data_IF_791363164708
#
_entry.id   IF_791363164708
#
_cell.length_a   1.000
_cell.length_b   1.000
_cell.length_c   1.000
_cell.angle_alpha   90.00
_cell.angle_beta   90.00
_cell.angle_gamma   90.00
#
_symmetry.space_group_name_H-M   'P 1'
#
loop_
_entity.id
_entity.type
_entity.pdbx_description
1 polymer ?
#
# COMPACT_ATOMS: atom_id res chain seq x y z
N UNK A 1 97.94 -16.69 -24.52
CA UNK A 1 98.03 -16.04 -23.76
C UNK A 1 96.84 -16.08 -22.32
N UNK A 2 97.84 -15.85 -21.29
CA UNK A 2 96.96 -16.87 -20.13
C UNK A 2 95.91 -16.24 -19.52
N UNK A 3 95.49 -17.54 -18.95
CA UNK A 3 94.07 -17.37 -17.90
C UNK A 3 94.45 -16.47 -16.65
N UNK A 4 93.34 -16.22 -15.63
CA UNK A 4 92.83 -17.24 -14.98
C UNK A 4 90.67 -16.82 -14.78
N UNK A 5 90.45 -18.02 -14.40
CA UNK A 5 89.10 -17.77 -13.81
C UNK A 5 89.05 -17.47 -11.81
N UNK A 6 88.43 -17.72 -11.01
CA UNK A 6 86.60 -17.93 -11.49
C UNK A 6 85.62 -17.06 -10.27
N UNK A 7 84.20 -17.63 -10.10
CA UNK A 7 83.77 -17.51 -9.00
C UNK A 7 82.58 -17.68 -9.18
N UNK A 8 81.47 -19.15 -9.41
CA UNK A 8 80.66 -19.38 -7.86
C UNK A 8 79.41 -18.69 -7.57
N UNK A 9 78.22 -19.42 -7.31
CA UNK A 9 77.54 -20.36 -7.81
C UNK A 9 75.98 -19.89 -7.59
N UNK A 10 75.38 -20.68 -7.75
CA UNK A 10 74.56 -21.89 -8.58
C UNK A 10 72.44 -21.44 -8.29
N UNK A 11 72.15 -23.33 -8.88
CA UNK A 11 70.41 -23.70 -8.46
C UNK A 11 69.81 -22.76 -9.62
N UNK A 12 69.17 -23.89 -10.44
CA UNK A 12 68.57 -24.94 -10.64
C UNK A 12 66.82 -24.64 -10.71
N UNK A 13 66.22 -24.85 -11.57
CA UNK A 13 64.74 -25.31 -11.49
C UNK A 13 63.54 -24.32 -12.09
N UNK A 14 63.38 -23.88 -12.89
CA UNK A 14 61.75 -24.45 -13.18
C UNK A 14 60.89 -23.96 -14.28
N UNK A 15 60.74 -25.44 -14.99
CA UNK A 15 59.72 -25.86 -15.64
C UNK A 15 58.61 -25.16 -16.72
N UNK A 16 58.69 -25.45 -17.50
CA UNK A 16 57.36 -24.59 -18.98
C UNK A 16 57.29 -25.74 -19.97
N UNK A 17 56.64 -26.65 -20.01
CA UNK A 17 56.09 -27.43 -21.00
C UNK A 17 54.72 -27.96 -20.81
N UNK A 18 54.07 -27.02 -21.78
CA UNK A 18 52.62 -27.56 -22.41
C UNK A 18 51.43 -28.58 -21.78
N UNK A 19 50.29 -27.39 -22.40
CA UNK A 19 49.43 -28.04 -23.05
C UNK A 19 48.24 -27.75 -23.70
N UNK A 20 47.80 -28.20 -24.66
CA UNK A 20 46.54 -27.55 -25.30
C UNK A 20 45.47 -28.63 -25.40
N UNK A 21 44.16 -28.43 -24.72
CA UNK A 21 42.90 -29.18 -24.53
C UNK A 21 41.82 -28.46 -24.80
N UNK A 22 41.17 -29.53 -25.56
CA UNK A 22 39.82 -29.36 -26.36
C UNK A 22 38.56 -28.07 -25.49
N UNK A 23 38.26 -27.46 -25.64
CA UNK A 23 36.53 -27.07 -25.82
C UNK A 23 35.84 -27.99 -26.22
N UNK A 24 35.24 -28.99 -25.23
CA UNK A 24 34.13 -29.73 -26.00
C UNK A 24 33.35 -29.87 -24.57
N UNK A 25 31.97 -29.72 -25.24
CA UNK A 25 30.30 -29.22 -24.07
C UNK A 25 30.33 -29.75 -23.18
N UNK A 26 29.90 -28.88 -22.19
CA UNK A 26 29.04 -29.46 -20.93
C UNK A 26 28.11 -27.87 -21.08
N UNK A 27 26.78 -28.44 -21.77
CA UNK A 27 25.94 -27.53 -21.50
C UNK A 27 25.12 -28.14 -19.95
N UNK A 28 25.16 -27.91 -18.73
CA UNK A 28 24.52 -28.15 -18.27
C UNK A 28 23.34 -27.71 -17.79
N UNK A 29 22.19 -28.25 -18.20
CA UNK A 29 20.82 -27.92 -18.08
C UNK A 29 20.45 -27.77 -16.67
N UNK A 30 20.07 -26.88 -16.41
CA UNK A 30 19.26 -26.30 -15.19
C UNK A 30 18.19 -27.03 -15.11
N UNK A 31 17.79 -28.23 -14.25
CA UNK A 31 16.60 -28.73 -14.07
C UNK A 31 15.46 -27.44 -13.96
N UNK A 32 14.66 -26.97 -13.98
CA UNK A 32 13.75 -26.50 -13.93
C UNK A 32 13.34 -26.53 -12.28
N UNK A 33 13.57 -25.54 -11.43
CA UNK A 33 13.45 -25.51 -10.22
C UNK A 33 12.13 -25.75 -10.01
N UNK A 34 11.48 -26.89 -9.26
CA UNK A 34 10.29 -26.91 -9.28
C UNK A 34 9.89 -26.30 -7.99
N UNK A 35 8.71 -24.66 -8.43
CA UNK A 35 8.56 -24.13 -7.17
C UNK A 35 7.65 -24.86 -6.16
N UNK A 36 8.30 -24.65 -4.68
CA UNK A 36 8.06 -25.77 -3.58
C UNK A 36 6.29 -24.72 -3.77
N UNK A 37 5.61 -25.58 -3.00
CA UNK A 37 3.80 -25.03 -3.23
C UNK A 37 4.08 -23.93 -2.15
N UNK A 38 3.69 -22.73 -2.61
CA UNK A 38 3.34 -21.69 -1.25
C UNK A 38 2.63 -22.06 -0.58
N UNK A 39 3.37 -22.01 0.50
CA UNK A 39 2.50 -22.23 1.63
C UNK A 39 1.52 -21.32 1.57
N UNK A 40 -0.03 -21.40 2.39
CA UNK A 40 -0.89 -20.34 2.49
C UNK A 40 -0.20 -19.48 3.65
N UNK A 41 -0.76 -18.24 3.23
CA UNK A 41 -0.36 -17.07 4.62
C UNK A 41 -1.30 -17.40 5.64
N UNK A 42 -1.14 -17.36 6.99
CA UNK A 42 -1.91 -17.49 7.90
C UNK A 42 -2.53 -15.98 7.95
N UNK A 43 -4.14 -16.38 8.00
CA UNK A 43 -5.35 -15.36 7.54
C UNK A 43 -4.70 -14.33 8.49
N UNK A 44 -5.08 -12.91 8.16
CA UNK A 44 -4.70 -11.71 8.98
C UNK A 44 -5.71 -11.67 10.11
N UNK A 45 -5.61 -11.00 10.81
CA UNK A 45 -6.02 -10.69 11.77
C UNK A 45 -7.57 -9.63 11.76
N UNK A 46 -7.38 -9.10 10.35
CA UNK A 46 -8.44 -8.36 9.87
C UNK A 46 -9.46 -9.56 8.94
N UNK A 47 -9.05 -10.58 8.39
CA UNK A 47 -9.79 -11.18 7.43
C UNK A 47 -10.40 -12.23 8.61
N UNK A 48 -9.99 -12.86 9.58
CA UNK A 48 -10.14 -13.50 10.49
C UNK A 48 -11.58 -12.54 11.04
N UNK A 49 -11.65 -11.30 11.55
CA UNK A 49 -12.44 -10.39 11.88
C UNK A 49 -13.97 -10.43 11.15
N UNK A 50 -13.31 -10.26 10.19
CA UNK A 50 -14.24 -9.87 8.54
C UNK A 50 -15.04 -11.27 8.87
N UNK A 51 -14.88 -12.68 8.38
CA UNK A 51 -15.43 -13.56 8.63
C UNK A 51 -16.21 -13.61 9.62
N UNK A 52 -15.65 -13.72 10.58
CA UNK A 52 -16.39 -13.70 11.77
C UNK A 52 -17.75 -12.75 12.36
N UNK A 53 -17.91 -11.58 11.73
CA UNK A 53 -18.62 -10.49 11.29
C UNK A 53 -19.80 -11.16 10.04
N UNK A 54 -19.15 -11.50 9.18
CA UNK A 54 -20.05 -12.08 7.80
C UNK A 54 -20.83 -13.75 8.16
N UNK A 55 -20.48 -14.27 9.22
CA UNK A 55 -20.75 -15.27 9.68
C UNK A 55 -22.32 -14.90 10.77
N UNK A 56 -21.68 -13.88 11.65
CA UNK A 56 -22.58 -13.68 12.78
C UNK A 56 -23.89 -12.64 11.89
N UNK A 57 -23.64 -12.07 11.09
CA UNK A 57 -24.41 -11.20 9.73
C UNK A 57 -25.61 -12.35 9.17
N UNK A 58 -24.45 -13.17 8.61
CA UNK A 58 -25.27 -14.68 8.12
C UNK A 58 -26.66 -15.41 8.74
N UNK A 59 -25.78 -15.79 10.21
CA UNK A 59 -27.06 -16.46 11.28
C UNK A 59 -28.03 -15.21 11.49
N UNK A 60 -27.83 -14.05 11.69
CA UNK A 60 -29.02 -13.09 12.04
C UNK A 60 -30.22 -13.07 11.09
N UNK A 61 -29.48 -12.99 9.61
CA UNK A 61 -30.63 -12.97 8.62
C UNK A 61 -31.75 -13.63 8.66
N UNK A 62 -31.60 -14.97 9.66
CA UNK A 62 -33.03 -15.67 9.85
C UNK A 62 -33.91 -14.96 10.41
N UNK A 63 -33.88 -13.77 11.18
CA UNK A 63 -34.89 -12.97 12.20
C UNK A 63 -35.22 -12.09 10.36
N UNK A 64 -36.36 -12.07 10.17
CA UNK A 64 -37.50 -11.38 9.32
C UNK A 64 -37.37 -9.68 9.29
N UNK A 65 -37.57 -9.58 10.70
CA UNK A 65 -37.04 -7.75 11.18
C UNK A 65 -35.65 -7.32 10.42
N UNK A 66 -35.08 -7.81 11.04
CA UNK A 66 -33.54 -7.59 10.43
C UNK A 66 -33.40 -7.89 9.48
N UNK A 67 -33.64 -8.74 8.16
CA UNK A 67 -33.75 -9.12 6.95
C UNK A 67 -34.38 -8.33 6.13
N UNK A 68 -35.48 -7.14 6.77
CA UNK A 68 -36.11 -6.56 5.82
C UNK A 68 -35.03 -5.55 5.89
N UNK A 69 -34.70 -4.89 6.85
CA UNK A 69 -33.74 -3.84 7.48
C UNK A 69 -32.87 -3.91 6.59
N UNK A 70 -31.72 -4.66 7.00
CA UNK A 70 -30.45 -4.53 6.35
C UNK A 70 -30.66 -4.44 4.25
N UNK A 71 -32.11 -5.16 4.37
CA UNK A 71 -31.98 -5.19 2.34
C UNK A 71 -32.64 -3.58 1.96
N UNK A 72 -33.55 -2.99 2.83
CA UNK A 72 -33.79 -1.98 2.52
C UNK A 72 -32.56 -0.64 2.37
N UNK A 73 -31.29 -1.12 3.69
CA UNK A 73 -30.44 -0.81 3.45
C UNK A 73 -29.24 -0.60 2.06
N UNK A 74 -29.26 -2.17 2.02
CA UNK A 74 -28.50 -2.47 0.66
C UNK A 74 -28.90 -1.78 -0.45
N UNK A 75 -30.50 -1.69 -0.52
CA UNK A 75 -31.21 -1.16 -1.99
C UNK A 75 -31.06 0.46 -1.95
N UNK A 76 -30.70 0.75 -1.01
CA UNK A 76 -30.76 2.50 -0.78
C UNK A 76 -29.51 3.21 -0.77
N UNK A 77 -28.25 2.62 -0.69
CA UNK A 77 -27.33 2.50 -0.50
C UNK A 77 -26.14 1.71 -1.04
N UNK A 78 -25.12 2.31 -1.35
CA UNK A 78 -24.33 1.31 -2.02
C UNK A 78 -23.25 0.81 -0.79
N UNK A 79 -23.15 1.19 0.20
CA UNK A 79 -22.68 0.79 1.54
C UNK A 79 -23.49 0.88 2.70
N UNK A 80 -23.44 0.46 3.37
CA UNK A 80 -24.23 0.56 4.72
C UNK A 80 -23.11 -0.01 6.20
N UNK A 81 -22.74 1.53 6.96
CA UNK A 81 -22.50 1.14 8.15
C UNK A 81 -23.07 0.03 9.14
N UNK A 82 -22.98 -1.38 8.99
CA UNK A 82 -23.56 -2.33 9.45
C UNK A 82 -23.19 -2.44 10.83
N UNK A 83 -22.77 -1.99 11.80
CA UNK A 83 -22.43 -2.19 13.08
C UNK A 83 -23.59 -1.04 13.56
N UNK A 84 -23.82 0.50 13.19
CA UNK A 84 -24.87 1.10 13.60
C UNK A 84 -26.14 1.04 13.33
N UNK A 85 -26.12 -0.21 12.10
CA UNK A 85 -27.54 -0.68 11.60
C UNK A 85 -28.17 -1.79 12.46
N UNK A 86 -27.22 -2.26 13.29
CA UNK A 86 -27.36 -3.58 13.65
C UNK A 86 -28.77 -3.51 15.21
N UNK A 87 -28.79 -4.60 15.37
CA UNK A 87 -29.88 -4.72 16.24
C UNK A 87 -29.40 -4.87 17.78
N UNK A 88 -29.84 -4.87 18.91
CA UNK A 88 -28.93 -5.43 20.24
C UNK A 88 -28.07 -6.81 20.64
N UNK A 89 -28.75 -7.69 19.71
CA UNK A 89 -28.07 -8.89 19.82
C UNK A 89 -26.83 -9.04 18.81
N UNK A 90 -27.02 -8.73 17.60
CA UNK A 90 -25.79 -8.19 16.19
C UNK A 90 -24.77 -7.26 17.15
N UNK A 91 -25.30 -6.26 17.50
CA UNK A 91 -24.41 -5.24 17.70
C UNK A 91 -23.03 -5.55 18.82
N UNK A 92 -23.10 -6.18 19.50
CA UNK A 92 -22.23 -6.77 20.08
C UNK A 92 -20.52 -7.33 19.42
N UNK A 93 -21.39 -8.26 19.04
CA UNK A 93 -20.24 -8.83 17.78
C UNK A 93 -19.91 -8.01 16.35
N UNK A 94 -20.16 -7.11 16.61
CA UNK A 94 -19.84 -6.19 15.11
C UNK A 94 -19.00 -5.36 15.55
N UNK A 95 -19.25 -4.78 16.84
CA UNK A 95 -18.69 -3.72 17.73
C UNK A 95 -17.07 -4.41 18.21
N UNK A 96 -17.12 -5.65 18.69
CA UNK A 96 -16.03 -6.40 18.81
C UNK A 96 -15.13 -6.59 17.72
N UNK A 97 -15.59 -7.00 16.30
CA UNK A 97 -15.04 -7.52 15.17
C UNK A 97 -14.28 -5.49 14.44
N UNK A 98 -15.80 -4.82 15.03
CA UNK A 98 -14.32 -3.24 14.59
C UNK A 98 -13.31 -2.89 15.57
N UNK A 99 -13.75 -3.12 16.90
CA UNK A 99 -12.01 -3.10 17.87
C UNK A 99 -11.09 -3.76 17.29
N UNK A 100 -11.28 -5.53 16.80
CA UNK A 100 -9.71 -6.20 17.00
C UNK A 100 -9.54 -5.42 15.55
N UNK A 101 -10.16 -5.17 14.28
CA UNK A 101 -9.79 -4.83 13.04
C UNK A 101 -8.88 -3.47 13.25
N UNK A 102 -9.64 -2.43 14.12
CA UNK A 102 -8.89 -1.35 14.86
C UNK A 102 -7.27 -1.36 15.04
N UNK A 103 -7.49 -2.53 16.41
CA UNK A 103 -6.16 -2.90 16.81
C UNK A 103 -5.06 -4.01 15.73
N UNK A 104 -6.08 -4.26 15.18
CA UNK A 104 -4.96 -5.31 14.23
C UNK A 104 -4.17 -4.61 12.89
N UNK A 105 -5.09 -2.75 12.50
CA UNK A 105 -4.57 -1.71 11.89
C UNK A 105 -3.65 -1.10 11.97
N UNK A 106 -3.38 -1.16 13.76
CA UNK A 106 -2.82 -0.25 14.72
C UNK A 106 -3.52 1.02 14.86
N UNK A 107 -4.85 1.19 14.95
CA UNK A 107 -5.28 2.30 14.77
C UNK A 107 -5.98 2.57 16.17
N UNK A 108 -6.29 4.06 16.81
CA UNK A 108 -6.55 4.46 17.61
C UNK A 108 -8.14 4.03 18.08
N UNK A 109 -8.44 3.77 19.22
CA UNK A 109 -9.63 3.40 19.64
C UNK A 109 -11.05 4.35 19.14
N UNK A 110 -10.58 5.49 19.21
CA UNK A 110 -11.76 6.44 18.98
C UNK A 110 -12.15 6.41 17.52
N UNK A 111 -11.46 5.39 16.18
CA UNK A 111 -11.43 5.65 14.73
C UNK A 111 -13.19 5.20 14.54
N UNK A 112 -14.17 4.22 15.55
CA UNK A 112 -15.04 4.28 15.88
C UNK A 112 -15.62 2.98 14.91
N UNK A 113 -16.57 2.65 14.35
CA UNK A 113 -17.36 1.44 13.53
C UNK A 113 -16.83 1.45 11.97
N UNK A 114 -15.71 0.50 11.80
CA UNK A 114 -15.31 0.58 10.45
C UNK A 114 -15.76 -0.73 9.70
N UNK A 115 -16.79 -1.52 9.83
CA UNK A 115 -17.42 -2.55 9.10
C UNK A 115 -18.30 -2.29 8.35
N UNK A 116 -18.38 -2.21 7.03
CA UNK A 116 -19.30 -1.77 5.91
C UNK A 116 -20.17 -3.61 5.61
N UNK A 117 -20.93 -3.20 4.68
CA UNK A 117 -21.68 -4.13 4.33
C UNK A 117 -22.82 -3.75 3.01
N UNK A 118 -21.96 -4.46 1.75
CA UNK A 118 -22.23 -3.85 0.40
C UNK A 118 -23.05 -4.91 -0.03
N UNK A 119 -23.29 -4.77 -1.28
CA UNK A 119 -23.93 -5.92 -1.97
C UNK A 119 -22.61 -6.26 -3.14
N UNK A 120 -22.51 -7.54 -3.31
CA UNK A 120 -21.31 -7.81 -4.03
C UNK A 120 -20.95 -7.53 -5.68
N UNK A 121 -22.50 -7.03 -6.33
CA UNK A 121 -22.26 -6.58 -7.48
C UNK A 121 -23.76 -6.12 -7.88
N UNK A 122 -23.32 -5.14 -8.37
CA UNK A 122 -25.28 -4.55 -8.82
C UNK A 122 -26.26 -4.83 -9.72
N UNK A 123 -25.55 -6.01 -9.99
CA UNK A 123 -26.83 -7.01 -11.38
C UNK A 123 -27.53 -7.89 -10.02
N UNK A 124 -26.75 -7.65 -8.93
CA UNK A 124 -27.88 -8.74 -7.80
C UNK A 124 -28.96 -7.74 -7.15
N UNK A 125 -28.62 -7.02 -7.41
CA UNK A 125 -29.70 -6.20 -6.53
C UNK A 125 -31.44 -6.32 -7.16
N UNK A 126 -31.49 -7.09 -8.63
CA UNK A 126 -33.14 -7.42 -8.97
C UNK A 126 -33.39 -8.82 -7.89
N UNK A 127 -32.30 -9.49 -7.77
CA UNK A 127 -32.53 -10.58 -6.95
C UNK A 127 -32.82 -10.02 -5.31
N UNK A 128 -32.35 -9.58 -5.09
CA UNK A 128 -32.44 -8.64 -3.81
C UNK A 128 -33.82 -8.39 -3.67
N UNK A 129 -33.88 -7.08 -4.26
CA UNK A 129 -35.57 -6.67 -4.11
C UNK A 129 -36.69 -7.46 -4.65
N UNK A 130 -36.46 -8.65 -5.41
CA UNK A 130 -37.80 -9.82 -5.08
C UNK A 130 -37.53 -10.54 -4.19
N UNK A 131 -36.78 -10.50 -3.05
CA UNK A 131 -36.82 -10.86 -1.80
C UNK A 131 -36.22 -12.40 -1.45
N UNK A 132 -34.84 -12.23 -2.65
CA UNK A 132 -34.24 -13.64 -2.20
C UNK A 132 -33.30 -13.25 -1.12
N UNK A 133 -33.04 -14.19 -0.14
CA UNK A 133 -32.03 -14.17 0.97
C UNK A 133 -30.74 -13.94 0.39
N UNK A 134 -30.12 -13.41 0.47
CA UNK A 134 -28.28 -13.27 0.34
C UNK A 134 -27.91 -13.96 1.11
N UNK A 135 -26.79 -14.30 0.17
CA UNK A 135 -25.66 -15.07 1.39
C UNK A 135 -24.94 -13.73 1.90
N UNK A 136 -23.80 -14.47 2.34
CA UNK A 136 -23.08 -12.99 3.41
C UNK A 136 -21.66 -13.67 3.36
N UNK A 137 -20.88 -13.19 2.61
CA UNK A 137 -19.09 -13.01 2.14
C UNK A 137 -18.17 -12.10 3.01
N UNK A 138 -16.68 -12.83 4.02
CA UNK A 138 -16.46 -11.29 3.99
C UNK A 138 -15.46 -10.52 2.32
N UNK A 139 -15.24 -9.75 2.80
CA UNK A 139 -13.57 -9.42 1.72
C UNK A 139 -12.20 -10.44 1.63
N UNK A 140 -11.90 -10.59 0.51
CA UNK A 140 -10.88 -11.61 0.79
C UNK A 140 -9.69 -10.78 0.42
N UNK A 141 -8.44 -10.59 0.91
CA UNK A 141 -7.58 -10.30 1.30
C UNK A 141 -6.48 -10.90 0.03
N UNK A 142 -6.64 -11.95 -0.07
CA UNK A 142 -6.22 -12.91 -0.93
C UNK A 142 -6.49 -12.30 -2.11
N UNK A 143 -5.69 -11.73 -3.18
CA UNK A 143 -5.91 -11.50 -4.12
C UNK A 143 -5.88 -12.75 -5.78
N UNK A 144 -5.07 -13.93 -4.84
CA UNK A 144 -4.97 -15.06 -6.78
C UNK A 144 -5.81 -15.89 -5.92
N UNK A 145 -6.73 -15.52 -4.80
CA UNK A 145 -8.04 -16.42 -4.64
C UNK A 145 -9.50 -17.01 -5.53
N UNK A 146 -8.86 -17.99 -5.57
CA UNK A 146 -10.23 -18.85 -6.85
C UNK A 146 -11.06 -18.68 -6.46
N UNK A 147 -11.10 -18.45 -5.36
CA UNK A 147 -12.86 -18.61 -4.60
C UNK A 147 -13.13 -18.03 -3.23
N UNK A 148 -14.54 -17.52 -3.47
CA UNK A 148 -14.94 -16.88 -2.15
C UNK A 148 -15.96 -17.53 -1.05
N UNK A 149 -15.56 -17.95 -0.06
CA UNK A 149 -16.63 -18.46 0.79
C UNK A 149 -17.78 -17.52 1.56
N UNK A 150 -19.07 -18.01 1.08
CA UNK A 150 -20.35 -17.22 1.95
C UNK A 150 -21.08 -17.92 2.31
N UNK A 151 -21.60 -17.81 3.68
CA UNK A 151 -22.53 -18.08 4.46
C UNK A 151 -24.05 -18.09 4.24
N UNK A 152 -24.54 -18.83 4.28
CA UNK A 152 -26.31 -18.73 4.27
C UNK A 152 -26.95 -18.41 5.80
N UNK A 153 -28.05 -18.21 6.00
CA UNK A 153 -28.89 -17.87 7.12
C UNK A 153 -28.52 -18.91 8.33
N UNK A 154 -28.30 -20.51 7.75
CA UNK A 154 -28.37 -21.51 8.83
C UNK A 154 -26.57 -22.00 9.08
N UNK A 155 -25.87 -20.92 8.37
CA UNK A 155 -24.73 -21.22 8.71
C UNK A 155 -23.50 -22.15 7.42
N UNK A 156 -24.37 -22.65 6.81
CA UNK A 156 -23.89 -23.38 5.30
C UNK A 156 -23.18 -22.24 4.59
N UNK A 157 -21.66 -23.07 4.51
CA UNK A 157 -21.18 -22.50 3.65
C UNK A 157 -21.29 -22.90 2.18
N UNK A 158 -20.87 -21.57 1.35
CA UNK A 158 -21.00 -21.54 -0.41
C UNK A 158 -19.79 -21.18 -0.93
N UNK A 159 -19.27 -22.04 -1.68
CA UNK A 159 -18.25 -21.82 -2.76
C UNK A 159 -18.93 -21.13 -3.74
N UNK A 160 -17.74 -19.97 -4.05
CA UNK A 160 -18.57 -19.06 -5.14
C UNK A 160 -17.02 -18.91 -5.97
N UNK A 161 -17.48 -18.52 -7.41
CA UNK A 161 -15.75 -18.21 -7.75
C UNK A 161 -15.41 -16.72 -7.85
N UNK A 162 -14.44 -16.60 -7.49
CA UNK A 162 -13.59 -15.07 -6.68
C UNK A 162 -13.52 -14.43 -8.59
N UNK A 163 -13.67 -14.39 -9.41
CA UNK A 163 -13.58 -13.89 -10.60
C UNK A 163 -14.89 -14.11 -11.54
N UNK A 164 -15.92 -14.28 -11.51
CA UNK A 164 -17.02 -14.22 -11.65
C UNK A 164 -18.10 -14.09 -10.60
N UNK A 165 -18.92 -12.89 -10.39
CA UNK A 165 -19.97 -12.67 -9.91
C UNK A 165 -20.44 -13.32 -9.78
N UNK A 166 -21.63 -13.90 -8.89
CA UNK A 166 -22.74 -14.87 -8.83
C UNK A 166 -23.58 -14.72 -8.63
N UNK A 167 -24.50 -15.15 -9.85
CA UNK A 167 -26.19 -14.65 -9.85
C UNK A 167 -26.86 -14.84 -8.50
N UNK A 168 -26.50 -15.41 -7.06
CA UNK A 168 -27.35 -15.38 -6.04
C UNK A 168 -27.00 -14.34 -5.35
N UNK A 169 -27.86 -13.47 -4.65
CA UNK A 169 -26.97 -12.15 -4.17
C UNK A 169 -25.73 -12.47 -2.76
N UNK A 170 -25.54 -11.71 -2.56
CA UNK A 170 -24.31 -12.06 -1.82
C UNK A 170 -24.22 -10.02 -1.20
N UNK A 171 -24.39 -10.11 0.18
CA UNK A 171 -23.75 -9.69 0.77
C UNK A 171 -21.85 -9.64 0.89
N UNK A 172 -21.35 -8.62 0.75
CA UNK A 172 -19.92 -8.44 1.41
C UNK A 172 -19.60 -8.03 2.02
N UNK A 173 -19.14 -8.47 2.77
CA UNK A 173 -18.95 -7.61 4.48
C UNK A 173 -17.64 -7.02 4.75
N UNK A 174 -17.03 -5.62 4.66
CA UNK A 174 -15.60 -5.19 4.53
C UNK A 174 -15.52 -4.44 5.50
N UNK A 175 -14.57 -3.13 5.62
CA UNK A 175 -14.15 -2.04 6.07
C UNK A 175 -14.82 -0.90 5.24
N UNK A 176 -14.62 0.16 6.05
CA UNK A 176 -14.68 2.02 5.27
C UNK A 176 -13.20 1.91 5.50
N UNK A 177 -12.33 1.65 3.83
CA UNK A 177 -11.13 1.67 3.51
C UNK A 177 -10.97 3.15 3.65
N UNK A 178 -11.21 3.75 3.55
CA UNK A 178 -11.31 5.19 3.15
C UNK A 178 -11.16 5.71 4.69
N UNK A 179 -12.16 5.57 5.43
CA UNK A 179 -11.58 5.91 7.37
C UNK A 179 -10.74 5.69 7.71
N UNK A 180 -10.20 3.68 7.32
CA UNK A 180 -9.59 3.36 7.68
C UNK A 180 -8.19 3.88 7.29
N UNK A 181 -8.06 4.21 6.23
CA UNK A 181 -7.11 4.72 5.30
C UNK A 181 -6.15 6.17 6.23
N UNK A 182 -7.36 6.68 6.17
CA UNK A 182 -7.35 7.91 6.40
C UNK A 182 -7.19 8.21 8.29
N UNK A 183 -7.61 7.46 8.81
CA UNK A 183 -6.77 7.17 10.25
C UNK A 183 -5.53 6.92 10.12
N UNK A 184 -5.06 5.57 9.19
CA UNK A 184 -3.67 4.79 9.37
C UNK A 184 -2.98 5.99 8.92
N UNK A 185 -2.67 6.45 7.70
CA UNK A 185 -2.28 7.94 7.68
C UNK A 185 -1.97 9.03 8.72
N UNK A 186 -2.77 9.19 9.66
CA UNK A 186 -2.83 10.30 10.59
C UNK A 186 -1.95 9.23 11.84
N UNK A 187 -2.03 7.75 12.08
CA UNK A 187 -0.82 6.95 13.21
C UNK A 187 0.16 7.31 12.55
N UNK A 188 0.52 6.81 10.85
CA UNK A 188 1.88 7.06 10.34
C UNK A 188 2.73 8.10 10.30
N UNK A 189 2.13 9.44 10.01
CA UNK A 189 2.29 10.68 10.30
C UNK A 189 2.63 10.86 12.02
N UNK A 190 1.78 10.53 12.69
CA UNK A 190 2.38 10.61 13.90
C UNK A 190 3.67 9.85 14.61
N UNK A 191 3.57 8.63 13.84
CA UNK A 191 4.71 7.57 14.60
C UNK A 191 6.28 8.54 13.56
N UNK A 192 6.50 9.07 12.26
CA UNK A 192 6.95 9.49 11.87
C UNK A 192 7.57 10.10 11.96
N UNK A 193 6.45 11.41 13.11
CA UNK A 193 6.96 12.82 13.62
C UNK A 193 8.05 12.15 14.80
N UNK A 194 7.94 11.00 15.47
CA UNK A 194 8.41 10.86 16.79
C UNK A 194 9.80 10.22 16.60
N UNK A 195 10.02 9.78 15.56
CA UNK A 195 11.00 9.30 14.94
C UNK A 195 11.97 10.29 14.27
N UNK A 196 11.38 11.56 14.27
CA UNK A 196 11.95 12.95 13.42
C UNK A 196 12.10 12.45 11.68
N UNK A 197 11.37 12.19 11.44
CA UNK A 197 10.77 11.78 10.03
C UNK A 197 9.78 12.49 8.95
N UNK A 198 9.90 13.87 10.15
CA UNK A 198 8.55 14.82 9.40
C UNK A 198 9.25 16.07 9.57
N UNK A 199 10.56 16.17 10.00
CA UNK A 199 10.89 17.57 10.98
C UNK A 199 10.36 18.34 10.38
N UNK A 200 9.88 19.39 11.67
CA UNK A 200 9.61 20.68 12.11
C UNK A 200 10.17 21.37 11.34
N UNK A 201 9.07 22.71 10.87
CA UNK A 201 9.37 23.87 10.59
C UNK A 201 10.55 24.80 11.41
N UNK A 202 11.58 25.00 10.57
CA UNK A 202 12.60 26.07 11.22
C UNK A 202 13.00 26.27 12.48
N UNK A 203 13.15 25.75 13.05
CA UNK A 203 14.22 25.23 14.30
C UNK A 203 14.79 27.09 14.06
N UNK A 204 13.96 28.57 13.81
CA UNK A 204 14.44 29.51 14.53
C UNK A 204 15.39 30.03 13.25
N UNK A 205 15.64 30.29 12.38
CA UNK A 205 16.11 30.97 11.41
C UNK A 205 16.10 32.52 11.74
N UNK A 206 16.82 33.00 12.65
CA UNK A 206 15.93 34.57 12.80
C UNK A 206 15.94 35.37 11.50
N UNK A 207 14.72 36.66 11.90
CA UNK A 207 14.94 37.22 11.05
C UNK A 207 15.87 38.17 10.63
N UNK A 208 16.60 37.76 9.19
CA UNK A 208 17.67 38.05 8.24
C UNK A 208 16.50 39.53 7.39
N UNK A 209 16.37 40.64 8.00
CA UNK A 209 15.99 41.90 7.09
C UNK A 209 16.52 42.45 5.84
N UNK A 210 16.43 41.54 5.16
CA UNK A 210 16.54 42.56 3.79
C UNK A 210 16.26 41.78 2.51
N UNK A 211 15.62 43.02 2.18
CA UNK A 211 15.00 43.15 0.57
C UNK A 211 13.95 42.16 0.00
N UNK A 212 12.93 42.69 -0.11
CA UNK A 212 11.90 42.26 -1.29
C UNK A 212 10.76 42.10 -0.40
N UNK A 213 9.49 42.50 -0.36
CA UNK A 213 8.49 41.80 -0.44
C UNK A 213 8.13 40.60 -1.15
N UNK A 214 8.93 39.48 -1.15
CA UNK A 214 8.32 38.12 -1.93
C UNK A 214 6.89 38.05 -1.15
N UNK A 215 6.19 37.61 -2.09
CA UNK A 215 5.51 37.03 -2.08
C UNK A 215 4.95 36.15 -0.92
N UNK A 216 4.54 35.98 0.05
CA UNK A 216 4.93 34.99 0.77
C UNK A 216 4.28 34.09 0.54
N UNK A 217 4.59 32.62 0.59
CA UNK A 217 3.95 31.76 -0.51
C UNK A 217 5.44 30.36 -0.42
N UNK A 218 4.76 29.17 -1.24
CA UNK A 218 6.17 27.97 -1.26
C UNK A 218 5.83 27.64 -2.31
N UNK A 219 6.58 27.05 -3.04
CA UNK A 219 6.62 26.05 -4.58
C UNK A 219 5.90 24.53 -4.19
N UNK A 220 5.40 23.92 -4.79
CA UNK A 220 4.83 22.99 -4.78
C UNK A 220 4.67 22.43 -6.37
N UNK A 221 4.49 20.96 -6.12
CA UNK A 221 4.63 20.04 -7.09
C UNK A 221 2.85 19.56 -7.19
N UNK A 222 2.18 19.46 -7.92
CA UNK A 222 0.96 19.13 -7.72
C UNK A 222 0.48 18.16 -9.44
N UNK A 223 -0.12 17.40 -8.52
CA UNK A 223 -0.76 16.20 -9.59
C UNK A 223 -1.69 16.87 -10.11
N UNK A 224 -1.96 16.81 -11.64
CA UNK A 224 -3.42 17.52 -12.36
C UNK A 224 -4.06 16.43 -13.33
N UNK A 225 -3.46 15.02 -13.55
CA UNK A 225 -3.74 14.00 -13.97
C UNK A 225 -3.35 13.04 -13.51
N UNK A 226 -3.63 11.92 -13.04
CA UNK A 226 -3.47 10.31 -12.64
C UNK A 226 -3.36 9.17 -12.91
N UNK A 227 -3.11 8.30 -13.54
CA UNK A 227 -3.90 6.76 -13.97
C UNK A 227 -3.23 5.99 -13.25
N UNK A 228 -3.80 4.76 -12.94
CA UNK A 228 -3.48 3.05 -12.75
C UNK A 228 -3.53 2.28 -13.76
N UNK A 229 -3.00 1.35 -14.58
CA UNK A 229 -3.16 -0.02 -15.43
C UNK A 229 -3.99 -0.62 -14.84
N UNK A 230 -3.56 -1.22 -13.53
CA UNK A 230 -4.22 -2.48 -13.33
C UNK A 230 -4.35 -2.08 -11.61
N UNK A 231 -5.50 -2.69 -10.85
CA UNK A 231 -5.34 -2.36 -9.60
C UNK A 231 -5.28 -3.91 -8.86
N UNK A 232 -5.37 -4.07 -9.67
CA UNK A 232 -4.89 -6.21 -9.43
C UNK A 232 -6.37 -6.65 -8.47
N UNK A 233 -7.49 -6.02 -8.60
CA UNK A 233 -8.87 -6.61 -7.61
C UNK A 233 -9.71 -7.19 -8.08
N UNK A 234 -10.23 -8.40 -7.38
CA UNK A 234 -10.98 -9.02 -7.68
C UNK A 234 -12.49 -8.71 -7.04
N UNK A 235 -14.13 -8.75 -7.15
CA UNK A 235 -15.04 -7.77 -7.12
C UNK A 235 -15.69 -7.94 -5.79
N UNK A 236 -14.79 -8.92 -5.02
CA UNK A 236 -14.92 -9.20 -3.83
C UNK A 236 -14.19 -8.29 -2.96
N UNK A 237 -13.45 -7.40 -3.55
CA UNK A 237 -12.16 -6.17 -2.73
C UNK A 237 -12.33 -4.85 -2.44
N UNK A 238 -13.88 -4.33 -3.43
CA UNK A 238 -13.91 -2.91 -3.01
C UNK A 238 -13.57 -2.03 -4.24
N UNK A 239 -12.88 -0.91 -3.25
CA UNK A 239 -12.61 0.19 -4.31
C UNK A 239 -10.95 0.32 -4.03
N UNK A 240 -10.32 0.75 -4.57
CA UNK A 240 -8.64 0.38 -4.18
C UNK A 240 -8.30 2.28 -3.19
N UNK A 241 -7.56 1.37 -2.04
CA UNK A 241 -7.36 2.43 -0.94
C UNK A 241 -5.80 3.08 -1.41
N UNK A 242 -5.59 4.12 -2.13
CA UNK A 242 -4.17 4.09 -2.92
C UNK A 242 -3.68 5.35 -1.60
N UNK A 243 -2.75 5.63 -1.20
CA UNK A 243 -1.71 6.52 -0.74
C UNK A 243 -0.39 6.20 -1.39
N UNK A 244 0.42 7.91 -1.36
CA UNK A 244 1.67 7.91 -1.91
C UNK A 244 2.73 8.44 -0.85
N UNK A 245 4.21 7.51 -0.28
CA UNK A 245 4.87 8.22 0.49
C UNK A 245 5.96 8.59 -0.70
N UNK A 246 5.94 10.00 -0.18
CA UNK A 246 6.82 10.94 -0.39
C UNK A 246 8.12 11.36 0.01
N UNK A 247 9.23 11.25 -0.41
CA UNK A 247 10.69 10.97 0.84
C UNK A 247 11.80 11.78 -0.01
N UNK A 248 12.29 12.28 0.71
CA UNK A 248 13.45 13.03 0.54
C UNK A 248 14.35 13.55 1.86
N UNK A 249 15.13 15.00 1.53
CA UNK A 249 16.18 15.18 2.84
C UNK A 249 14.96 16.27 3.35
N UNK A 250 14.50 16.33 4.38
CA UNK A 250 14.46 17.52 5.14
C UNK A 250 15.76 18.73 5.33
N UNK A 251 14.71 20.20 5.37
CA UNK A 251 15.79 21.20 5.67
C UNK A 251 16.78 21.14 6.81
N UNK A 252 17.01 20.31 7.77
CA UNK A 252 17.54 19.71 9.01
C UNK A 252 18.94 18.77 8.29
N UNK A 253 18.80 18.04 7.20
CA UNK A 253 19.55 17.09 6.28
C UNK A 253 18.90 15.75 6.93
N UNK A 254 18.05 15.79 7.34
CA UNK A 254 17.31 14.40 8.32
C UNK A 254 16.23 13.75 6.79
N UNK A 255 16.46 12.21 6.95
CA UNK A 255 15.37 12.18 5.95
C UNK A 255 14.03 12.40 6.23
N UNK A 256 13.07 12.65 5.24
CA UNK A 256 11.78 13.06 5.65
C UNK A 256 11.07 11.94 4.96
N UNK A 257 9.49 11.95 5.33
CA UNK A 257 8.66 10.97 4.67
C UNK A 257 6.95 11.75 5.09
N UNK A 258 7.09 12.23 3.68
CA UNK A 258 5.41 12.96 3.77
C UNK A 258 4.09 11.58 3.02
N UNK A 259 3.30 10.95 4.09
CA UNK A 259 2.06 10.04 3.31
C UNK A 259 1.00 11.51 2.81
N UNK A 260 0.94 11.19 1.75
CA UNK A 260 -0.19 11.85 0.70
C UNK A 260 -1.42 10.45 0.35
N UNK A 261 -2.45 11.30 1.10
CA UNK A 261 -4.07 10.23 0.41
C UNK A 261 -4.16 10.50 -0.92
N UNK A 262 -4.78 9.52 -1.45
CA UNK A 262 -5.36 9.79 -2.95
C UNK A 262 -6.80 9.10 -2.96
N UNK A 263 -7.71 9.24 -2.14
CA UNK A 263 -9.17 9.25 -1.71
C UNK A 263 -10.31 8.92 -3.18
N UNK A 264 -9.37 9.21 -4.31
CA UNK A 264 -9.80 9.54 -5.76
C UNK A 264 -9.78 8.36 -6.76
N UNK A 265 -8.44 7.19 -6.39
CA UNK A 265 -8.24 7.07 -7.24
C UNK A 265 -8.36 4.74 -7.16
N UNK A 266 -10.02 5.37 -7.07
CA UNK A 266 -10.91 4.02 -7.00
C UNK A 266 -10.84 2.43 -7.68
N UNK A 267 -10.77 2.71 -9.55
CA UNK A 267 -10.73 1.87 -10.39
C UNK A 267 -9.11 2.32 -11.32
N UNK A 268 -8.82 1.28 -11.53
CA UNK A 268 -8.08 0.52 -12.95
C UNK A 268 -8.87 1.42 -13.98
N UNK A 269 -7.60 1.69 -15.39
CA UNK A 269 -7.65 2.25 -16.50
C UNK A 269 -8.13 3.70 -16.28
N UNK A 270 -9.17 4.17 -14.94
CA UNK A 270 -9.95 5.61 -15.14
C UNK A 270 -8.39 6.51 -14.90
N UNK A 271 -9.17 7.83 -15.45
CA UNK A 271 -7.87 8.95 -15.85
C UNK A 271 -8.51 9.87 -14.72
N UNK A 272 -7.95 10.10 -13.83
CA UNK A 272 -8.08 11.07 -12.33
C UNK A 272 -7.86 12.52 -12.66
N UNK A 273 -8.63 13.62 -12.16
CA UNK A 273 -8.06 14.59 -12.42
C UNK A 273 -7.94 15.75 -11.22
N UNK A 274 -7.21 15.46 -10.26
CA UNK A 274 -7.55 15.91 -8.50
C UNK A 274 -7.13 16.99 -8.64
N UNK A 275 -5.80 17.82 -8.96
CA UNK A 275 -5.43 19.42 -8.65
C UNK A 275 -4.77 18.85 -7.08
N UNK A 276 -4.33 17.68 -7.05
CA UNK A 276 -4.03 17.58 -5.42
C UNK A 276 -1.91 17.94 -5.28
N UNK A 277 -1.88 18.81 -4.05
CA UNK A 277 -0.31 18.99 -4.14
C UNK A 277 0.22 17.47 -3.51
N UNK A 278 0.95 17.06 -4.31
CA UNK A 278 2.19 16.12 -4.32
C UNK A 278 3.06 16.52 -2.57
N UNK A 279 3.86 17.38 -3.44
CA UNK A 279 5.40 17.74 -2.95
C UNK A 279 4.87 18.86 -2.03
N UNK A 280 5.15 19.68 -1.50
CA UNK A 280 5.58 21.09 -0.52
C UNK A 280 6.87 21.26 -0.54
N UNK A 281 7.54 21.94 -1.02
CA UNK A 281 9.46 22.39 -1.32
C UNK A 281 9.41 23.25 -0.28
N UNK A 282 9.15 23.16 0.58
CA UNK A 282 9.41 24.28 1.85
C UNK A 282 10.33 23.29 2.85
N UNK A 283 9.31 22.35 2.68
CA UNK A 283 10.27 21.36 3.90
C UNK A 283 11.27 20.27 3.39
N UNK A 284 11.63 20.38 2.24
CA UNK A 284 12.46 19.51 1.87
C UNK A 284 13.76 20.82 1.56
N UNK A 285 15.11 20.04 1.44
CA UNK A 285 16.45 20.40 1.20
C UNK A 285 16.41 20.93 0.09
N UNK A 286 16.28 19.50 -1.03
CA UNK A 286 16.76 19.86 -2.11
C UNK A 286 15.35 19.85 -3.27
N UNK A 287 15.79 20.34 -4.17
CA UNK A 287 14.28 20.36 -4.91
C UNK A 287 14.13 18.68 -5.85
N UNK A 288 14.36 18.29 -4.81
CA UNK A 288 14.62 16.80 -5.62
C UNK A 288 13.87 15.47 -4.57
N UNK A 289 12.56 15.10 -4.83
CA UNK A 289 11.90 14.08 -4.18
C UNK A 289 11.91 13.00 -4.81
N UNK A 290 11.31 11.84 -3.98
CA UNK A 290 10.80 10.64 -4.28
C UNK A 290 9.84 10.02 -4.06
N UNK A 291 8.72 9.45 -4.74
CA UNK A 291 7.55 9.06 -4.39
C UNK A 291 7.06 7.44 -4.60
N UNK A 292 7.16 6.89 -3.62
CA UNK A 292 6.39 5.61 -3.49
C UNK A 292 4.65 5.17 -3.16
N UNK A 293 4.01 4.94 -4.20
CA UNK A 293 3.12 5.02 -4.47
C UNK A 293 2.51 3.04 -4.13
N UNK A 294 1.39 3.39 -2.93
CA UNK A 294 1.30 2.14 -2.02
C UNK A 294 -0.42 2.09 -2.42
N UNK A 295 -0.67 0.53 -2.16
CA UNK A 295 -2.13 0.29 -1.57
C UNK A 295 -2.41 -0.20 -0.39
N UNK A 296 -3.79 0.38 0.27
CA UNK A 296 -3.68 -0.21 1.45
C UNK A 296 -4.80 -1.96 1.20
N UNK A 297 -4.34 -3.03 0.77
CA UNK A 297 -5.37 -4.31 0.64
C UNK A 297 -6.50 -4.75 2.28
N UNK A 298 -6.34 -3.83 2.91
CA UNK A 298 -7.18 -4.26 4.01
C UNK A 298 -6.25 -4.90 5.28
N UNK A 299 -5.24 -5.06 5.10
CA UNK A 299 -4.35 -5.70 6.80
C UNK A 299 -3.19 -5.02 7.36
N UNK A 300 -3.23 -4.08 6.54
CA UNK A 300 -1.36 -2.98 6.56
C UNK A 300 -1.92 -2.42 8.45
N UNK A 301 -0.97 -2.54 9.15
CA UNK A 301 -0.28 -2.48 10.69
C UNK A 301 0.43 -0.80 9.86
N UNK A 302 -0.48 0.22 10.65
CA UNK A 302 0.37 1.22 9.97
C UNK A 302 1.45 1.87 10.98
N UNK A 303 0.93 1.76 12.13
CA UNK A 303 2.33 1.63 13.29
C UNK A 303 3.86 0.94 13.16
N UNK A 304 3.15 0.04 12.49
CA UNK A 304 4.34 -1.63 12.36
C UNK A 304 5.01 -0.67 11.31
N UNK A 305 4.23 -0.51 10.00
CA UNK A 305 5.11 -0.23 8.81
C UNK A 305 5.66 1.85 9.48
N UNK A 306 5.32 2.21 9.87
CA UNK A 306 6.18 3.68 10.47
C UNK A 306 7.22 3.07 11.13
N UNK A 307 6.88 2.04 11.94
CA UNK A 307 8.73 1.85 12.93
C UNK A 307 9.33 0.85 11.70
N UNK A 308 8.99 0.50 10.68
CA UNK A 308 9.65 0.09 9.48
C UNK A 308 10.76 0.59 8.41
N UNK A 309 9.85 1.50 8.20
CA UNK A 309 10.22 2.86 7.50
C UNK A 309 11.09 3.07 8.02
N UNK A 310 11.07 3.96 9.35
CA UNK A 310 12.14 4.44 10.03
C UNK A 310 13.55 3.72 10.33
N UNK A 311 13.17 2.42 10.76
CA UNK A 311 13.98 1.41 11.13
C UNK A 311 15.12 1.29 10.01
N UNK A 312 14.64 1.56 8.83
CA UNK A 312 15.91 1.33 7.10
C UNK A 312 16.05 3.33 7.28
N UNK A 313 15.43 3.74 7.22
CA UNK A 313 15.63 5.71 6.78
C UNK A 313 16.95 6.13 7.90
N UNK A 314 16.25 6.39 8.64
CA UNK A 314 17.01 6.98 9.84
C UNK A 314 19.22 6.18 10.16
N UNK A 315 19.30 5.10 9.25
CA UNK A 315 20.61 5.22 8.82
C UNK A 315 21.30 5.54 7.93
N UNK A 316 19.78 6.73 7.01
CA UNK A 316 20.71 7.14 5.85
C UNK A 316 21.23 8.82 6.58
N UNK A 317 22.02 9.04 5.78
CA UNK A 317 22.32 10.28 6.57
C UNK A 317 23.23 11.28 4.86
N UNK A 318 22.53 12.32 4.98
CA UNK A 318 22.67 13.34 3.74
C UNK A 318 24.57 13.67 3.80
N UNK A 319 25.22 13.23 2.38
CA UNK A 319 26.55 13.23 2.22
C UNK A 319 26.87 14.63 1.51
N UNK A 320 25.93 15.33 1.26
CA UNK A 320 25.73 16.64 0.89
C UNK A 320 25.53 16.68 -0.87
N UNK A 321 24.84 15.29 -1.13
CA UNK A 321 24.04 15.16 -2.46
C UNK A 321 22.70 14.26 -2.14
N UNK A 322 22.38 14.43 -3.50
CA UNK A 322 20.97 13.84 -3.22
C UNK A 322 21.35 12.34 -3.61
N UNK A 323 20.47 11.56 -3.07
CA UNK A 323 20.63 10.19 -2.71
C UNK A 323 18.85 9.80 -3.09
N UNK A 324 18.35 8.69 -4.12
CA UNK A 324 17.50 8.27 -4.27
C UNK A 324 16.99 7.43 -2.99
N UNK A 325 16.30 7.41 -2.52
CA UNK A 325 15.42 6.74 -1.11
C UNK A 325 13.98 5.64 -1.61
N UNK A 326 13.97 5.64 -2.91
CA UNK A 326 12.51 4.52 -2.93
C UNK A 326 12.83 3.17 -2.76
N UNK A 327 14.27 2.86 -3.05
CA UNK A 327 14.53 1.61 -2.74
C UNK A 327 14.71 1.25 -0.81
N UNK A 328 14.71 2.59 -0.35
CA UNK A 328 15.61 2.03 1.27
C UNK A 328 13.45 2.36 1.94
N UNK A 329 13.10 2.96 1.30
CA UNK A 329 11.16 2.98 1.49
C UNK A 329 11.24 1.32 1.31
N UNK A 330 10.94 0.89 -0.03
CA UNK A 330 10.51 -0.18 -0.41
C UNK A 330 11.35 -1.18 0.42
N UNK A 331 12.35 -1.72 0.95
CA UNK A 331 13.11 -2.16 1.48
C UNK A 331 13.04 -2.68 3.19
N UNK A 332 12.05 -0.95 3.01
CA UNK A 332 11.79 -1.39 4.89
C UNK A 332 10.47 -1.53 5.21
N UNK A 333 9.67 -1.80 4.12
CA UNK A 333 8.37 -2.70 3.84
C UNK A 333 8.76 -4.69 3.68
N UNK A 334 7.92 -4.93 4.94
CA UNK A 334 8.28 -6.82 5.28
C UNK A 334 7.87 -7.03 4.34
N UNK A 335 8.56 -8.27 4.17
CA UNK A 335 8.39 -9.65 3.19
C UNK A 335 6.87 -10.03 3.13
N UNK A 336 6.19 -9.87 3.91
CA UNK A 336 5.00 -10.64 4.45
C UNK A 336 4.08 -10.15 3.57
N UNK A 337 4.35 -8.07 3.32
CA UNK A 337 3.63 -7.56 3.08
C UNK A 337 3.50 -7.25 1.45
N UNK A 338 4.54 -7.88 0.71
CA UNK A 338 4.49 -8.38 -1.23
C UNK A 338 4.02 -9.32 -1.14
N UNK A 339 3.29 -10.24 -0.08
CA UNK A 339 2.76 -11.64 -0.72
C UNK A 339 0.91 -11.17 -0.78
N UNK A 340 0.53 -10.28 0.41
CA UNK A 340 -0.73 -10.39 0.68
C UNK A 340 -1.28 -9.57 1.11
N UNK A 341 -0.74 -7.92 1.54
CA UNK A 341 -1.09 -7.23 2.93
C UNK A 341 -0.73 -5.26 2.09
N UNK A 342 0.31 -4.93 1.58
CA UNK A 342 -0.23 -4.04 0.68
C UNK A 342 0.94 -3.83 -0.60
N UNK A 343 0.29 -3.47 -1.94
CA UNK A 343 1.01 -3.25 -2.99
C UNK A 343 1.56 -2.43 -3.29
N UNK A 344 2.75 -2.30 -3.63
CA UNK A 344 3.57 -1.36 -3.98
C UNK A 344 3.11 -1.08 -5.39
N UNK A 345 2.70 -0.16 -5.51
CA UNK A 345 1.70 -0.03 -7.12
C UNK A 345 2.27 0.47 -8.29
N UNK A 346 3.40 1.72 -7.53
CA UNK A 346 4.57 2.25 -8.67
C UNK A 346 5.62 3.33 -7.91
N UNK A 347 6.35 3.78 -8.60
CA UNK A 347 7.35 5.01 -7.89
C UNK A 347 7.97 5.52 -9.15
N UNK A 348 8.56 6.99 -8.60
CA UNK A 348 9.07 8.00 -9.23
C UNK A 348 10.27 8.37 -8.62
N UNK A 349 11.08 8.04 -9.44
CA UNK A 349 12.24 8.59 -8.55
C UNK A 349 13.01 10.01 -9.01
N UNK A 350 13.70 10.88 -8.41
CA UNK A 350 13.94 11.87 -8.34
C UNK A 350 12.72 12.77 -9.09
N UNK A 351 11.51 13.16 -8.54
CA UNK A 351 10.72 14.54 -9.32
C UNK A 351 11.40 15.35 -8.55
N UNK A 352 11.13 16.89 -9.81
CA UNK A 352 12.21 17.86 -9.38
C UNK A 352 10.73 18.78 -9.21
N UNK A 353 10.98 20.09 -8.47
CA UNK A 353 10.29 21.12 -7.98
C UNK A 353 10.03 21.49 -9.44
N UNK A 354 11.02 21.69 -10.77
CA UNK A 354 10.66 22.13 -12.06
C UNK A 354 9.79 21.03 -12.82
N UNK A 355 9.51 19.81 -12.46
CA UNK A 355 8.97 18.83 -13.26
C UNK A 355 7.21 19.59 -13.76
N UNK A 356 7.39 19.42 -15.06
CA UNK A 356 5.99 19.33 -15.88
C UNK A 356 5.82 18.90 -16.89
N UNK A 357 4.58 18.23 -17.11
CA UNK A 357 3.82 16.82 -18.05
C UNK A 357 4.23 16.12 -17.34
N UNK A 358 3.84 14.63 -17.65
CA UNK A 358 3.75 13.19 -17.70
C UNK A 358 4.73 12.55 -17.62
N UNK A 359 5.04 11.54 -16.16
CA UNK A 359 5.69 11.03 -15.98
C UNK A 359 5.26 9.52 -15.47
N UNK A 360 6.00 8.48 -16.19
CA UNK A 360 5.28 7.52 -16.11
C UNK A 360 6.27 6.94 -14.86
N UNK A 361 5.33 5.87 -14.06
CA UNK A 361 6.25 5.18 -12.75
C UNK A 361 7.50 3.91 -13.62
N UNK A 362 7.96 4.00 -12.33
CA UNK A 362 9.11 2.62 -12.56
C UNK A 362 8.37 1.33 -13.08
N UNK A 363 7.58 0.71 -12.55
CA UNK A 363 7.48 -0.29 -12.46
C UNK A 363 6.25 -0.59 -13.67
N UNK A 364 5.85 0.74 -14.35
CA UNK A 364 4.92 0.97 -15.34
C UNK A 364 4.06 0.82 -15.54
N UNK A 365 2.77 0.56 -14.05
CA UNK A 365 1.52 0.47 -14.12
C UNK A 365 0.67 1.66 -13.83
N UNK A 366 1.51 2.58 -13.34
CA UNK A 366 0.92 3.76 -13.64
C UNK A 366 1.86 4.96 -14.05
N UNK A 367 1.12 6.14 -14.12
CA UNK A 367 1.56 7.75 -15.01
C UNK A 367 1.02 8.80 -13.89
N UNK A 368 1.58 9.65 -13.96
CA UNK A 368 0.64 11.14 -13.31
C UNK A 368 1.74 12.54 -13.76
N UNK A 369 0.36 13.56 -14.41
CA UNK A 369 1.21 14.38 -14.72
C UNK A 369 0.93 15.76 -13.80
N UNK A 370 2.30 15.82 -14.24
CA UNK A 370 2.87 16.99 -13.01
C UNK A 370 3.29 18.24 -13.19
N UNK A 371 2.78 19.85 -12.14
CA UNK A 371 3.33 20.97 -12.82
C UNK A 371 3.77 21.65 -11.44
N UNK A 372 4.47 22.34 -11.41
CA UNK A 372 5.08 23.40 -10.66
C UNK A 372 4.09 24.08 -9.98
N UNK A 373 3.24 24.34 -8.59
CA UNK A 373 2.72 25.29 -8.33
C UNK A 373 2.99 25.97 -7.22
N UNK A 374 2.64 27.84 -7.29
CA UNK A 374 3.11 28.78 -6.16
C UNK A 374 1.73 28.15 -5.69
N UNK A 375 1.99 28.10 -4.01
CA UNK A 375 0.89 28.64 -3.20
C UNK A 375 0.90 29.71 -2.39
N UNK A 376 0.16 30.98 -2.23
CA UNK A 376 -0.02 32.40 -1.88
C UNK A 376 0.07 32.15 -0.40
N UNK A 377 0.64 32.95 0.41
CA UNK A 377 0.18 33.13 2.07
C UNK A 377 -0.60 34.71 1.89
N UNK A 378 -1.84 34.69 2.74
CA UNK A 378 -2.24 35.79 2.97
C UNK A 378 -2.51 36.27 4.60
#
# INVERSE_FOLDING_TARGET
MRHPHPGRRGVVATVAASLIALTAAQSATALPATAAPRAHAPSSAVTVAEDQAARAIAGSLSDASWRARVRHAALSSDEVAVTELADPQLRPALADADRRIAAAKGLGADVGSLLRLRLGDDSMRGALASGVTPWVAAASSDEDARTVTAYDSRGRAHRLDARTAPTHPVYVVDIDGSKALAAGLDVLRGELDRQGLTSSERRSAAPSSSAGAAAAGFWTTRITQVRLSDDEEPWVKGDAEIYTLVTGFGQDGVVRVDPVDMPYLDNDGTTYSPNQILVNWSLYKYNLADAVMMEDDGSTNYRDLAKAIAGVLLTIADQGAYIPLVNAVLDAIPDDWWTDDPDYVDSWYTLARSDNGTRNGARGNGWMTLQPYFVEQF
#
